data_IF_601921059012
#
_entry.id   IF_601921059012
#
_cell.length_a   1.000
_cell.length_b   1.000
_cell.length_c   1.000
_cell.angle_alpha   90.00
_cell.angle_beta   90.00
_cell.angle_gamma   90.00
#
_symmetry.space_group_name_H-M   'P 1'
#
loop_
_entity.id
_entity.type
_entity.pdbx_description
1 polymer ?
#
# COMPACT_ATOMS: atom_id res chain seq x y z
N UNK A 1 22.31 59.10 13.64
CA UNK A 1 22.61 57.67 13.00
C UNK A 1 21.81 56.50 13.52
N UNK A 2 20.54 55.82 13.27
CA UNK A 2 20.26 54.82 13.24
C UNK A 2 18.70 54.43 12.98
N UNK A 3 19.06 54.12 11.29
CA UNK A 3 17.44 53.70 10.66
C UNK A 3 17.86 52.76 9.45
N UNK A 4 18.63 51.74 9.37
CA UNK A 4 18.73 50.76 8.67
C UNK A 4 19.30 49.45 9.00
N UNK A 5 18.20 48.79 10.16
CA UNK A 5 18.64 47.59 10.55
C UNK A 5 17.15 46.40 10.21
N UNK A 6 16.40 47.60 10.23
CA UNK A 6 15.04 46.20 9.89
C UNK A 6 13.79 45.60 8.74
N UNK A 7 14.79 45.40 7.56
CA UNK A 7 14.43 45.12 6.14
C UNK A 7 15.24 43.84 5.95
N UNK A 8 16.13 43.62 6.57
CA UNK A 8 16.48 42.17 6.10
C UNK A 8 16.16 41.24 6.93
N UNK A 9 15.23 41.06 8.27
CA UNK A 9 14.70 39.96 8.35
C UNK A 9 13.43 39.46 7.38
N UNK A 10 12.90 40.38 7.17
CA UNK A 10 11.62 39.48 6.44
C UNK A 10 11.52 38.78 5.11
N UNK A 11 13.25 39.01 4.44
CA UNK A 11 13.27 38.44 3.42
C UNK A 11 13.83 36.95 3.91
N UNK A 12 14.19 36.84 5.08
CA UNK A 12 14.93 35.26 5.41
C UNK A 12 13.62 34.86 6.14
N UNK A 13 12.97 35.39 6.65
CA UNK A 13 11.26 35.01 7.38
C UNK A 13 10.01 34.48 5.70
N UNK A 14 10.28 34.92 4.87
CA UNK A 14 9.73 34.82 3.62
C UNK A 14 10.29 33.48 3.04
N UNK A 15 11.59 33.59 2.81
CA UNK A 15 12.22 32.25 2.52
C UNK A 15 12.28 30.80 2.92
N UNK A 16 12.10 31.08 4.48
CA UNK A 16 12.03 29.93 5.03
C UNK A 16 10.39 29.20 5.36
N UNK A 17 9.63 29.70 4.79
CA UNK A 17 8.17 29.96 4.58
C UNK A 17 8.23 29.28 3.35
N UNK A 18 8.84 29.40 2.05
CA UNK A 18 8.59 29.14 0.99
C UNK A 18 9.18 27.34 1.07
N UNK A 19 10.60 27.51 1.77
CA UNK A 19 11.18 26.69 2.06
C UNK A 19 10.11 25.01 2.65
N UNK A 20 9.35 25.62 3.72
CA UNK A 20 8.60 24.78 4.14
C UNK A 20 7.23 23.97 3.86
N UNK A 21 6.91 25.24 2.65
CA UNK A 21 5.59 24.77 2.18
C UNK A 21 6.46 23.71 0.73
N UNK A 22 7.57 24.46 0.24
CA UNK A 22 8.28 23.13 -0.72
C UNK A 22 8.15 21.82 -0.08
N UNK A 23 9.07 21.84 1.07
CA UNK A 23 9.25 20.51 1.40
C UNK A 23 7.83 19.23 2.04
N UNK A 24 7.00 20.15 2.66
CA UNK A 24 5.61 19.49 2.72
C UNK A 24 5.02 18.84 1.47
N UNK A 25 4.81 20.13 0.16
CA UNK A 25 4.19 20.01 -1.18
C UNK A 25 5.11 18.37 -1.48
N UNK A 26 6.87 18.14 -1.39
CA UNK A 26 7.59 16.86 -1.52
C UNK A 26 6.72 15.81 -0.84
N UNK A 27 6.85 15.85 0.52
CA UNK A 27 6.37 14.89 1.21
C UNK A 27 4.94 14.53 0.43
N UNK A 28 3.74 15.30 0.50
CA UNK A 28 2.57 14.60 -0.26
C UNK A 28 2.69 14.21 -1.63
N UNK A 29 3.78 14.76 -2.68
CA UNK A 29 3.95 14.19 -4.16
C UNK A 29 4.70 12.93 -3.68
N UNK A 30 5.39 12.70 -2.73
CA UNK A 30 5.67 10.97 -2.31
C UNK A 30 4.29 9.88 -2.44
N UNK A 31 3.85 10.60 -0.78
CA UNK A 31 2.59 9.87 -0.47
C UNK A 31 1.51 9.77 -1.67
N UNK A 32 1.04 10.43 -2.27
CA UNK A 32 0.49 10.04 -3.51
C UNK A 32 1.10 9.11 -4.50
N UNK A 33 1.73 8.55 -4.85
CA UNK A 33 2.31 7.82 -5.34
C UNK A 33 1.35 6.04 -5.19
N UNK A 34 0.00 6.02 -5.87
CA UNK A 34 -0.79 5.39 -5.95
C UNK A 34 0.15 4.32 -7.01
N UNK A 35 0.70 3.02 -6.94
CA UNK A 35 1.61 2.45 -7.78
C UNK A 35 -0.10 1.57 -8.22
N UNK A 36 -0.01 2.05 -9.79
CA UNK A 36 -1.35 1.63 -10.91
C UNK A 36 -0.92 0.21 -10.61
N UNK A 37 -2.06 -0.53 -9.91
CA UNK A 37 -1.67 -1.97 -9.92
C UNK A 37 -1.71 -2.75 -11.57
N UNK A 38 -0.87 -2.88 -11.78
CA UNK A 38 -1.24 -3.85 -13.28
C UNK A 38 -1.54 -5.23 -12.84
N UNK A 39 -3.10 -5.38 -12.63
CA UNK A 39 -3.75 -7.04 -12.38
C UNK A 39 -3.19 -7.32 -13.53
N UNK A 40 -2.71 -8.19 -13.93
CA UNK A 40 -2.38 -8.80 -15.48
C UNK A 40 -3.63 -9.33 -15.91
N UNK A 41 -4.56 -8.83 -16.97
CA UNK A 41 -5.55 -9.50 -17.35
C UNK A 41 -6.34 -10.89 -17.62
N UNK A 42 -5.15 -11.83 -17.66
CA UNK A 42 -5.05 -12.69 -17.80
C UNK A 42 -5.94 -13.62 -16.95
N UNK A 43 -5.90 -13.49 -15.09
CA UNK A 43 -6.91 -14.19 -14.44
C UNK A 43 -8.37 -13.60 -14.57
N UNK A 44 -8.52 -12.58 -14.40
CA UNK A 44 -9.87 -11.80 -15.27
C UNK A 44 -10.81 -12.52 -15.74
N UNK A 45 -10.29 -12.83 -16.77
CA UNK A 45 -10.96 -14.07 -18.09
C UNK A 45 -11.60 -15.51 -17.80
N UNK A 46 -11.25 -15.81 -16.22
CA UNK A 46 -11.29 -16.84 -15.75
C UNK A 46 -12.72 -16.70 -15.50
N UNK A 47 -13.70 -17.70 -15.93
CA UNK A 47 -14.96 -17.51 -15.01
C UNK A 47 -14.96 -19.08 -13.92
N UNK A 48 -14.26 -19.90 -13.98
CA UNK A 48 -14.66 -20.52 -12.49
C UNK A 48 -13.73 -19.97 -11.31
N UNK A 49 -14.20 -19.69 -9.81
CA UNK A 49 -13.60 -18.98 -8.93
C UNK A 49 -12.26 -19.99 -8.28
N UNK A 50 -12.33 -21.38 -8.47
CA UNK A 50 -11.30 -21.81 -7.90
C UNK A 50 -9.91 -21.79 -9.01
N UNK A 51 -10.30 -21.93 -10.10
CA UNK A 51 -9.38 -21.68 -11.24
C UNK A 51 -8.80 -20.18 -11.49
N UNK A 52 -9.80 -19.26 -11.00
CA UNK A 52 -9.36 -17.73 -10.78
C UNK A 52 -8.78 -17.49 -9.67
N UNK A 53 -8.86 -18.37 -8.61
CA UNK A 53 -8.08 -18.32 -7.20
C UNK A 53 -6.77 -18.58 -7.39
N UNK A 54 -6.42 -19.85 -8.14
CA UNK A 54 -5.04 -20.66 -8.29
C UNK A 54 -4.17 -19.93 -9.02
N UNK A 55 -4.72 -19.02 -9.80
CA UNK A 55 -3.95 -18.24 -11.21
C UNK A 55 -3.91 -16.68 -10.11
N UNK A 56 -4.36 -16.46 -9.69
CA UNK A 56 -3.51 -15.10 -8.83
C UNK A 56 -3.02 -15.70 -7.73
N UNK A 57 -3.43 -16.85 -7.05
CA UNK A 57 -2.00 -17.52 -5.95
C UNK A 57 -1.10 -17.52 -6.73
N UNK A 58 -1.23 -17.77 -7.32
CA UNK A 58 0.16 -18.43 -8.49
C UNK A 58 1.15 -17.23 -8.86
N UNK A 59 0.22 -16.43 -9.69
CA UNK A 59 1.20 -14.67 -9.58
C UNK A 59 1.75 -14.27 -8.47
N UNK A 60 1.06 -14.08 -7.57
CA UNK A 60 1.19 -13.48 -6.00
C UNK A 60 2.43 -14.46 -5.55
N UNK A 61 2.96 -15.51 -5.87
CA UNK A 61 3.75 -16.67 -5.56
C UNK A 61 5.17 -16.18 -6.30
N UNK A 62 4.49 -16.11 -8.34
CA UNK A 62 5.72 -15.86 -9.26
C UNK A 62 6.60 -14.58 -8.83
N UNK A 63 5.65 -13.43 -8.39
CA UNK A 63 5.96 -11.63 -8.05
C UNK A 63 6.56 -12.13 -6.98
N UNK A 64 6.10 -12.67 -5.81
CA UNK A 64 6.26 -11.99 -4.27
C UNK A 64 5.65 -10.75 -4.22
N UNK A 65 4.43 -9.94 -4.91
CA UNK A 65 3.71 -9.43 -4.94
C UNK A 65 2.45 -9.57 -4.26
N UNK A 66 2.08 -9.61 -3.06
CA UNK A 66 1.11 -9.60 -2.27
C UNK A 66 -0.21 -9.05 -2.53
N UNK A 67 -0.58 -8.11 -3.18
CA UNK A 67 -1.27 -7.11 -4.16
C UNK A 67 -2.26 -8.31 -4.55
N UNK A 68 -1.45 -9.08 -5.04
CA UNK A 68 -2.31 -10.29 -6.26
C UNK A 68 -3.20 -10.93 -5.40
N UNK A 69 -3.63 -11.56 -3.74
CA UNK A 69 -4.20 -11.90 -2.88
C UNK A 69 -5.62 -11.00 -2.54
N UNK A 70 -5.59 -9.66 -3.29
CA UNK A 70 -6.82 -8.61 -2.82
C UNK A 70 -7.61 -9.23 -3.81
N UNK A 71 -7.41 -9.75 -4.79
CA UNK A 71 -8.66 -10.38 -5.55
C UNK A 71 -8.86 -11.50 -5.48
N UNK A 72 -8.66 -12.09 -4.27
CA UNK A 72 -9.49 -13.28 -3.78
C UNK A 72 -9.23 -13.68 -2.36
N UNK A 73 -9.88 -12.77 -1.47
CA UNK A 73 -9.78 -12.45 -0.13
C UNK A 73 -10.51 -13.90 0.93
N UNK A 74 -11.02 -14.31 0.39
CA UNK A 74 -11.41 -15.74 0.90
C UNK A 74 -10.51 -16.95 0.92
N UNK A 75 -9.08 -16.90 0.74
CA UNK A 75 -7.66 -17.52 0.60
C UNK A 75 -6.61 -17.08 1.11
N UNK A 76 -7.18 -15.88 1.53
CA UNK A 76 -5.63 -14.48 1.87
C UNK A 76 -4.67 -15.03 2.43
N UNK A 77 -4.47 -16.15 3.58
CA UNK A 77 -3.75 -16.54 4.37
C UNK A 77 -2.91 -17.58 3.24
N UNK A 78 -3.48 -18.39 2.61
CA UNK A 78 -2.80 -19.64 1.66
C UNK A 78 -1.83 -18.39 0.37
N UNK A 79 -2.90 -17.76 -0.04
CA UNK A 79 -2.01 -16.71 -1.04
C UNK A 79 -0.85 -15.60 0.08
N UNK A 80 -0.80 -15.36 0.61
CA UNK A 80 0.12 -14.40 1.96
C UNK A 80 1.03 -15.57 2.05
N UNK A 81 1.11 -16.71 2.27
CA UNK A 81 2.30 -17.56 2.87
C UNK A 81 2.87 -18.42 1.32
N UNK A 82 2.16 -17.99 -0.28
CA UNK A 82 3.43 -18.12 -1.61
C UNK A 82 3.71 -16.71 -1.50
N UNK A 83 3.23 -15.83 -1.49
CA UNK A 83 3.47 -14.52 -1.73
C UNK A 83 4.69 -14.04 -0.82
N UNK A 84 4.89 -14.14 0.58
CA UNK A 84 5.71 -13.45 1.22
C UNK A 84 5.96 -14.46 2.24
N UNK A 85 6.83 -15.29 1.67
CA UNK A 85 7.53 -16.59 2.78
C UNK A 85 8.46 -16.21 3.68
N UNK A 86 8.85 -14.60 3.79
CA UNK A 86 9.53 -14.01 4.55
C UNK A 86 9.05 -13.52 5.44
N UNK A 87 7.43 -13.07 5.16
CA UNK A 87 7.10 -12.13 6.09
C UNK A 87 7.08 -10.89 6.18
N UNK A 88 8.04 -9.54 4.97
CA UNK A 88 8.25 -8.82 5.08
C UNK A 88 7.44 -7.11 4.92
N UNK A 89 6.36 -8.11 4.29
CA UNK A 89 5.42 -7.40 3.88
C UNK A 89 4.89 -6.22 4.97
N UNK A 90 4.68 -5.03 4.18
CA UNK A 90 4.09 -3.53 5.34
C UNK A 90 2.97 -4.18 5.84
N UNK A 91 2.29 -4.14 7.16
CA UNK A 91 1.30 -4.56 7.82
C UNK A 91 0.18 -3.59 7.18
N UNK A 92 0.13 -2.32 6.67
CA UNK A 92 -0.77 -1.52 5.91
C UNK A 92 -1.15 -2.21 4.87
N UNK A 93 -0.40 -2.42 3.68
CA UNK A 93 -0.79 -3.22 2.90
C UNK A 93 -1.52 -4.95 2.93
N UNK A 94 -0.78 -5.30 4.01
CA UNK A 94 -2.18 -6.51 4.57
C UNK A 94 -3.29 -6.63 4.98
N UNK A 95 -3.28 -4.95 5.74
CA UNK A 95 -4.72 -4.75 5.96
C UNK A 95 -5.21 -4.32 4.97
N UNK A 96 -4.99 -3.41 4.03
CA UNK A 96 -5.36 -3.15 2.65
C UNK A 96 -6.21 -4.83 2.20
N UNK A 97 -5.05 -5.77 1.87
CA UNK A 97 -5.78 -7.18 1.73
C UNK A 97 -7.28 -7.26 2.58
N UNK A 98 -7.17 -7.35 3.92
CA UNK A 98 -7.92 -7.53 4.79
C UNK A 98 -9.26 -6.87 4.58
N UNK A 99 -9.36 -5.69 4.31
CA UNK A 99 -10.52 -5.01 4.44
C UNK A 99 -11.03 -5.14 2.47
N UNK A 100 -10.15 -5.72 1.81
CA UNK A 100 -11.37 -5.89 0.46
C UNK A 100 -12.19 -6.96 0.93
N UNK A 101 -12.12 -7.74 1.81
CA UNK A 101 -12.80 -8.84 1.77
C UNK A 101 -14.17 -8.72 2.31
N UNK A 102 -15.72 -8.29 1.67
CA UNK A 102 -17.22 -8.60 2.07
C UNK A 102 -17.08 -9.32 3.15
N UNK A 103 -16.93 -10.55 3.43
CA UNK A 103 -17.37 -11.08 4.35
C UNK A 103 -16.47 -10.99 5.82
N UNK A 104 -17.51 -10.81 6.98
CA UNK A 104 -16.90 -10.11 8.08
C UNK A 104 -16.53 -11.20 8.77
N UNK A 105 -16.83 -12.53 8.74
CA UNK A 105 -16.16 -13.29 9.29
C UNK A 105 -14.68 -13.26 8.91
N UNK A 106 -14.99 -13.69 7.54
CA UNK A 106 -13.33 -13.96 6.87
C UNK A 106 -12.14 -12.79 6.83
N UNK A 107 -12.85 -11.57 7.33
CA UNK A 107 -11.92 -10.45 7.32
C UNK A 107 -11.45 -10.39 8.74
N UNK A 108 -12.13 -10.76 9.61
CA UNK A 108 -11.86 -10.95 11.00
C UNK A 108 -10.71 -12.01 10.98
N UNK A 109 -10.88 -13.46 10.65
CA UNK A 109 -9.69 -14.38 10.01
C UNK A 109 -8.61 -14.05 9.74
N UNK A 110 -8.70 -12.84 8.63
CA UNK A 110 -8.02 -12.18 7.94
C UNK A 110 -6.80 -11.87 8.90
N UNK A 111 -7.04 -10.71 9.86
CA UNK A 111 -6.67 -9.42 10.90
C UNK A 111 -5.74 -10.74 11.94
N UNK A 112 -6.66 -11.32 12.56
CA UNK A 112 -5.76 -12.53 13.33
C UNK A 112 -4.89 -13.32 13.13
N UNK A 113 -5.32 -13.63 11.44
CA UNK A 113 -3.77 -14.29 10.93
C UNK A 113 -2.09 -13.21 10.94
N UNK A 114 -3.16 -11.79 10.37
CA UNK A 114 -1.78 -11.22 10.09
C UNK A 114 -1.32 -10.92 11.56
N UNK A 115 -1.95 -10.98 12.47
CA UNK A 115 -0.85 -10.21 13.88
C UNK A 115 -0.21 -11.60 14.87
N UNK A 116 -0.80 -13.17 14.36
CA UNK A 116 -0.23 -13.89 14.39
C UNK A 116 0.85 -14.72 13.81
N UNK A 117 1.19 -13.72 12.68
CA UNK A 117 1.97 -13.83 11.79
C UNK A 117 3.50 -13.00 11.11
N UNK A 118 2.64 -11.67 11.19
CA UNK A 118 3.68 -10.70 10.71
C UNK A 118 4.12 -9.74 11.91
#
# INVERSE_FOLDING_TARGET
MRKRVKKICYNCLLWSLIVIVLISLFFYLIDSGEEEIIVDSTCEGISDTSMKADCYTRMAKESGNIEYCENYPYYFDECLDFADQSREAEIDDLEEICEANTDSSRKEDCYEYIEENY
#
